data_IF_654699584457
#
_entry.id   IF_654699584457
#
_cell.length_a   1.000
_cell.length_b   1.000
_cell.length_c   1.000
_cell.angle_alpha   90.00
_cell.angle_beta   90.00
_cell.angle_gamma   90.00
#
_symmetry.space_group_name_H-M   'P 1'
#
loop_
_entity.id
_entity.type
_entity.pdbx_description
1 polymer ?
#
# COMPACT_ATOMS: atom_id res chain seq x y z
N UNK A 1 -11.38 -0.57 39.27
CA UNK A 1 -10.48 0.15 38.71
C UNK A 1 -10.76 0.48 37.52
N UNK A 2 -10.82 1.62 36.41
CA UNK A 2 -10.26 1.99 35.02
C UNK A 2 -9.74 1.29 34.68
N UNK A 3 -9.99 0.19 33.21
CA UNK A 3 -8.80 -0.37 32.62
C UNK A 3 -8.97 -0.05 31.03
N UNK A 4 -7.76 -0.42 30.45
CA UNK A 4 -8.18 -0.13 29.00
C UNK A 4 -7.05 -1.84 28.31
N UNK A 5 -7.58 -1.94 27.26
CA UNK A 5 -6.33 -3.03 26.34
C UNK A 5 -6.00 -1.91 25.74
N UNK A 6 -4.34 -2.33 25.71
CA UNK A 6 -3.40 -1.46 25.08
C UNK A 6 -3.10 -2.25 23.81
N UNK A 7 -3.41 -3.41 23.34
CA UNK A 7 -2.99 -3.88 22.48
C UNK A 7 -3.89 -5.19 21.97
N UNK A 8 -4.56 -5.28 21.45
CA UNK A 8 -5.66 -6.29 20.53
C UNK A 8 -5.68 -6.69 19.03
N UNK A 9 -5.96 -7.84 18.87
CA UNK A 9 -6.05 -8.12 16.93
C UNK A 9 -4.94 -8.62 16.67
N UNK A 10 -3.97 -8.53 16.57
CA UNK A 10 -2.47 -8.74 16.62
C UNK A 10 -2.46 -9.92 15.49
N UNK A 11 -3.09 -9.69 14.16
CA UNK A 11 -3.52 -11.14 13.68
C UNK A 11 -2.82 -10.89 12.50
N UNK A 12 -1.80 -11.59 11.93
CA UNK A 12 -1.05 -11.70 10.92
C UNK A 12 -1.60 -12.40 9.79
N UNK A 13 -1.95 -11.08 8.76
CA UNK A 13 -2.61 -11.66 7.54
C UNK A 13 -1.92 -10.58 6.22
N UNK A 14 -1.63 -11.60 5.27
CA UNK A 14 -1.70 -10.51 3.77
C UNK A 14 -3.04 -9.88 3.55
N UNK A 15 -2.74 -8.84 2.71
CA UNK A 15 -4.22 -8.68 1.82
C UNK A 15 -5.07 -9.71 1.06
N UNK A 16 -6.08 -9.51 0.55
CA UNK A 16 -7.03 -8.43 1.20
C UNK A 16 -7.43 -8.73 2.86
N UNK A 17 -7.31 -10.25 3.64
CA UNK A 17 -7.45 -10.61 4.74
C UNK A 17 -8.88 -10.83 4.89
N UNK A 18 -9.66 -11.35 6.13
CA UNK A 18 -10.32 -11.98 6.32
C UNK A 18 -11.67 -10.07 6.56
N UNK A 19 -12.41 -10.11 6.02
CA UNK A 19 -13.29 -8.87 6.79
C UNK A 19 -13.54 -8.84 8.39
N UNK A 20 -14.22 -9.63 8.89
CA UNK A 20 -14.30 -9.81 10.28
C UNK A 20 -12.70 -9.97 10.67
N UNK A 21 -12.25 -9.34 11.93
CA UNK A 21 -11.13 -10.21 12.23
C UNK A 21 -11.29 -10.77 12.98
N UNK A 22 -10.73 -11.97 13.01
CA UNK A 22 -10.66 -12.90 14.49
C UNK A 22 -10.70 -12.33 15.76
N UNK A 23 -9.56 -13.19 16.40
CA UNK A 23 -9.51 -12.87 18.09
C UNK A 23 -9.02 -11.22 18.31
N UNK A 24 -10.02 -10.94 19.75
CA UNK A 24 -10.10 -9.53 20.34
C UNK A 24 -10.81 -8.71 19.44
N UNK A 25 -11.79 -9.09 18.37
CA UNK A 25 -12.57 -7.34 18.08
C UNK A 25 -13.59 -7.15 19.10
N UNK A 26 -13.82 -5.90 18.98
CA UNK A 26 -14.64 -5.05 20.15
C UNK A 26 -15.95 -6.15 19.92
N UNK A 27 -16.72 -6.39 18.98
CA UNK A 27 -18.15 -7.07 18.54
C UNK A 27 -17.87 -8.28 18.84
N UNK A 28 -16.53 -9.20 19.08
CA UNK A 28 -16.51 -10.96 19.71
C UNK A 28 -16.88 -10.45 21.15
N UNK A 29 -16.27 -9.25 21.92
CA UNK A 29 -16.24 -9.53 23.27
C UNK A 29 -17.58 -8.43 23.77
N UNK A 30 -18.44 -7.75 22.67
CA UNK A 30 -19.95 -7.68 22.97
C UNK A 30 -20.58 -8.70 22.95
N UNK A 31 -20.84 -9.57 22.05
CA UNK A 31 -21.37 -10.82 21.60
C UNK A 31 -20.77 -11.80 22.43
N UNK A 32 -19.70 -11.91 22.83
CA UNK A 32 -19.51 -12.31 24.47
C UNK A 32 -19.99 -12.63 26.11
N UNK A 33 -20.74 -10.95 25.77
CA UNK A 33 -21.03 -10.78 27.13
C UNK A 33 -20.04 -9.82 27.64
N UNK A 34 -19.11 -10.05 27.34
CA UNK A 34 -17.66 -9.38 27.87
C UNK A 34 -17.60 -8.17 28.27
N UNK A 35 -18.92 -7.41 28.14
CA UNK A 35 -18.38 -5.84 28.90
C UNK A 35 -18.91 -5.65 30.31
N UNK A 36 -17.15 -5.38 30.34
CA UNK A 36 -16.35 -4.88 31.65
C UNK A 36 -17.10 -3.53 31.88
N UNK A 37 -17.99 -2.85 32.44
CA UNK A 37 -18.28 -1.05 33.00
C UNK A 37 -17.16 -0.36 33.25
N UNK A 38 -16.08 -1.02 33.57
CA UNK A 38 -14.70 -0.05 34.06
C UNK A 38 -13.53 -0.03 33.03
N UNK A 39 -13.99 -0.67 32.02
CA UNK A 39 -13.20 -0.71 30.53
C UNK A 39 -13.37 0.48 29.90
N UNK A 40 -12.32 1.48 29.76
CA UNK A 40 -12.62 2.77 29.08
C UNK A 40 -11.74 2.64 27.78
N UNK A 41 -11.50 1.61 27.10
CA UNK A 41 -10.72 1.96 25.73
C UNK A 41 -10.05 0.66 25.36
N UNK A 42 -9.67 0.02 24.05
CA UNK A 42 -8.92 -0.76 23.48
C UNK A 42 -8.25 -0.20 22.15
N UNK A 43 -7.48 -0.44 22.06
CA UNK A 43 -6.23 -0.24 20.69
C UNK A 43 -5.83 -1.08 19.94
N UNK A 44 -6.17 -1.00 18.84
CA UNK A 44 -6.32 -2.22 17.81
C UNK A 44 -4.35 -2.22 17.54
N UNK A 45 -3.48 -3.57 17.79
CA UNK A 45 -2.50 -3.71 16.89
C UNK A 45 -2.50 -4.61 16.15
N UNK A 46 -2.34 -3.87 14.52
CA UNK A 46 -1.73 -2.59 14.69
C UNK A 46 -2.81 -1.63 13.46
N UNK A 47 -2.30 -0.10 13.01
CA UNK A 47 -3.19 0.54 12.32
C UNK A 47 -2.27 0.22 11.10
N UNK A 48 -1.08 0.06 11.04
CA UNK A 48 -0.47 -0.55 9.60
C UNK A 48 0.32 -1.56 9.70
N UNK A 49 0.56 -2.27 8.51
CA UNK A 49 1.67 -3.36 8.48
C UNK A 49 3.33 -2.34 8.80
N UNK A 50 4.36 -3.54 9.56
CA UNK A 50 4.80 -2.76 9.22
C UNK A 50 6.24 -3.84 9.11
N UNK A 51 7.73 -2.90 8.92
CA UNK A 51 8.88 -3.41 8.59
C UNK A 51 9.16 -4.41 9.80
N UNK A 52 9.37 -5.97 9.55
CA UNK A 52 9.58 -6.65 10.63
C UNK A 52 11.06 -7.64 10.32
N UNK A 53 11.91 -8.09 11.02
CA UNK A 53 12.94 -8.99 10.72
C UNK A 53 12.31 -10.50 11.46
N UNK A 54 11.11 -10.55 11.96
CA UNK A 54 10.43 -11.97 12.59
C UNK A 54 9.74 -12.25 11.14
N UNK A 55 9.52 -13.56 11.29
CA UNK A 55 8.64 -14.66 10.25
C UNK A 55 7.63 -14.37 9.86
N UNK A 56 6.88 -13.44 10.67
CA UNK A 56 5.52 -13.25 10.23
C UNK A 56 5.45 -11.49 9.19
N UNK A 57 6.59 -10.69 9.37
CA UNK A 57 6.92 -9.96 8.18
C UNK A 57 6.15 -8.47 9.20
N UNK A 58 5.58 -8.31 10.13
CA UNK A 58 5.17 -7.54 10.81
C UNK A 58 3.60 -6.69 9.84
N UNK A 59 3.06 -8.30 9.83
CA UNK A 59 1.89 -8.18 8.83
C UNK A 59 0.53 -8.16 9.83
N UNK A 60 0.32 -7.68 10.83
CA UNK A 60 -0.69 -7.07 11.60
C UNK A 60 -1.28 -5.87 11.08
N UNK A 61 -1.11 -5.51 10.69
CA UNK A 61 -2.24 -4.06 10.60
C UNK A 61 -3.65 -4.09 10.04
N UNK A 62 -4.62 -3.22 10.10
CA UNK A 62 -5.94 -2.61 9.28
C UNK A 62 -5.53 -2.50 7.87
N UNK A 63 -4.61 -2.51 7.64
CA UNK A 63 -3.73 -1.86 6.20
C UNK A 63 -2.58 -1.90 6.08
N UNK A 64 -2.02 -1.79 4.90
CA UNK A 64 -1.07 -2.88 4.36
C UNK A 64 0.13 -1.89 4.63
N UNK A 65 1.70 -2.36 4.21
CA UNK A 65 2.32 -1.53 4.60
C UNK A 65 2.34 -0.75 3.20
N UNK A 66 2.01 -1.29 2.05
CA UNK A 66 1.56 0.30 1.01
C UNK A 66 0.48 0.94 1.32
N UNK A 67 -0.10 1.35 2.16
CA UNK A 67 -1.43 2.11 2.92
C UNK A 67 -3.05 1.51 2.06
N UNK A 68 -2.93 0.28 1.36
CA UNK A 68 -4.21 0.17 1.12
C UNK A 68 -4.88 -1.05 2.09
N UNK A 69 -6.13 -0.41 2.30
CA UNK A 69 -6.54 -1.07 3.29
C UNK A 69 -7.14 -2.56 2.91
N UNK A 70 -6.75 -3.45 4.03
CA UNK A 70 -7.10 -4.90 4.50
C UNK A 70 -8.59 -4.73 4.18
N UNK A 71 -9.38 -5.88 4.55
CA UNK A 71 -11.04 -6.05 4.69
C UNK A 71 -11.06 -5.71 6.09
N UNK A 72 -10.65 -6.07 6.57
CA UNK A 72 -10.57 -5.49 8.78
C UNK A 72 -10.75 -4.28 8.37
N UNK A 73 -10.27 -3.42 7.94
CA UNK A 73 -9.97 -2.08 7.87
C UNK A 73 -11.44 -1.60 7.93
N UNK A 74 -12.11 -2.00 6.92
CA UNK A 74 -13.32 -1.82 6.34
C UNK A 74 -14.53 -2.35 7.33
N UNK A 75 -14.17 -3.75 8.07
CA UNK A 75 -15.07 -4.23 9.15
C UNK A 75 -15.29 -2.88 10.13
N UNK A 76 -13.90 -1.92 10.40
CA UNK A 76 -13.72 -1.59 11.30
C UNK A 76 -14.42 -0.18 11.18
N UNK A 77 -14.47 0.10 9.69
CA UNK A 77 -15.37 1.61 9.50
C UNK A 77 -16.41 1.67 9.57
N UNK A 78 -17.13 -0.29 9.13
CA UNK A 78 -18.56 -0.26 9.52
C UNK A 78 -19.07 0.04 10.85
N UNK A 79 -17.92 -0.92 11.38
CA UNK A 79 -18.64 -0.67 12.78
C UNK A 79 -18.33 0.24 13.54
N UNK A 80 -17.93 1.32 13.84
CA UNK A 80 -17.67 2.65 14.01
C UNK A 80 -18.24 3.42 13.39
N UNK A 81 -18.52 3.75 12.03
CA UNK A 81 -19.45 4.30 11.71
C UNK A 81 -20.44 4.54 10.65
N UNK A 82 -20.93 2.98 10.62
CA UNK A 82 -21.78 2.48 10.27
C UNK A 82 -21.79 2.64 8.72
N UNK A 83 -20.67 1.96 7.81
CA UNK A 83 -20.16 2.55 6.41
C UNK A 83 -19.71 1.43 5.90
N UNK A 84 -20.98 0.72 5.45
CA UNK A 84 -20.45 -0.49 4.22
C UNK A 84 -19.46 -1.06 4.04
N UNK A 85 -18.78 -1.87 3.50
CA UNK A 85 -17.86 -2.41 2.99
C UNK A 85 -18.29 -2.18 1.85
N UNK A 86 -17.13 -1.59 0.39
CA UNK A 86 -17.63 -1.86 -0.90
C UNK A 86 -18.00 -3.62 -1.18
N UNK A 87 -18.25 -3.68 -2.76
CA UNK A 87 -18.41 -4.77 -3.41
C UNK A 87 -17.15 -5.10 -3.47
N UNK A 88 -16.35 -6.48 -3.11
CA UNK A 88 -15.18 -7.29 -3.54
C UNK A 88 -15.04 -7.36 -4.99
N UNK A 89 -13.15 -6.94 -5.37
CA UNK A 89 -13.34 -7.37 -6.57
C UNK A 89 -13.17 -9.17 -6.89
N UNK A 90 -13.80 -9.74 -8.01
CA UNK A 90 -13.04 -10.55 -8.02
C UNK A 90 -12.69 -11.12 -9.45
N UNK A 91 -12.14 -12.37 -9.90
CA UNK A 91 -11.74 -12.63 -10.77
C UNK A 91 -12.17 -12.72 -12.19
N UNK A 92 -11.55 -12.30 -13.26
CA UNK A 92 -12.51 -12.00 -14.41
C UNK A 92 -11.21 -11.80 -16.19
N UNK A 93 -11.73 -11.12 -16.90
CA UNK A 93 -10.76 -11.22 -17.66
C UNK A 93 -9.90 -9.68 -17.66
N UNK A 94 -8.44 -9.72 -17.33
CA UNK A 94 -8.29 -8.68 -17.74
C UNK A 94 -7.72 -8.22 -19.04
N UNK A 95 -8.00 -6.94 -18.95
CA UNK A 95 -7.90 -5.70 -20.13
C UNK A 95 -7.36 -4.63 -20.01
N UNK A 96 -7.28 -3.83 -18.99
CA UNK A 96 -6.63 -2.58 -18.87
C UNK A 96 -5.85 -2.44 -17.52
N UNK A 97 -5.13 -1.54 -17.25
CA UNK A 97 -4.31 -1.24 -16.30
C UNK A 97 -5.09 0.33 -15.95
N UNK A 98 -5.37 0.58 -14.47
CA UNK A 98 -5.56 1.90 -14.42
C UNK A 98 -4.87 2.71 -13.39
N UNK A 99 -4.70 3.74 -13.77
CA UNK A 99 -3.60 4.69 -12.56
C UNK A 99 -4.75 5.63 -12.00
N UNK A 100 -4.68 5.78 -10.69
CA UNK A 100 -4.84 6.97 -9.85
C UNK A 100 -4.17 7.51 -8.87
N UNK A 101 -4.47 8.67 -8.31
CA UNK A 101 -3.62 8.83 -7.09
C UNK A 101 -4.54 9.56 -6.46
N UNK A 102 -4.23 9.74 -4.81
CA UNK A 102 -4.49 10.56 -3.70
C UNK A 102 -4.56 12.32 -3.84
N UNK A 103 -3.53 12.32 -4.38
CA UNK A 103 -3.92 13.78 -5.35
C UNK A 103 -2.82 13.89 -6.72
N UNK A 104 -2.83 15.21 -7.29
CA UNK A 104 -1.92 15.44 -8.59
C UNK A 104 -0.56 16.89 -8.19
N UNK A 105 -1.03 17.16 -7.35
CA UNK A 105 0.20 18.09 -6.55
C UNK A 105 1.37 17.68 -5.25
N UNK A 106 2.51 18.11 -5.84
CA UNK A 106 3.55 17.71 -4.99
C UNK A 106 3.81 18.99 -4.48
N UNK A 107 3.84 19.76 -2.92
CA UNK A 107 4.46 20.81 -2.34
C UNK A 107 4.49 21.03 -1.02
N UNK A 108 5.95 21.03 -0.76
CA UNK A 108 6.84 21.29 -1.57
C UNK A 108 7.81 19.91 -2.25
N UNK A 109 8.07 20.46 -3.08
CA UNK A 109 8.43 19.28 -3.99
C UNK A 109 10.66 19.07 -3.46
N UNK A 110 10.59 18.90 -2.11
CA UNK A 110 11.50 18.58 -1.24
C UNK A 110 12.03 17.31 -0.57
N UNK A 111 11.30 16.43 -1.00
CA UNK A 111 11.10 14.97 -0.35
C UNK A 111 10.44 14.65 0.70
N UNK A 112 9.61 15.40 1.09
CA UNK A 112 9.05 15.81 2.47
C UNK A 112 7.40 15.39 2.26
N UNK A 113 6.94 16.02 1.08
CA UNK A 113 5.76 15.93 0.58
C UNK A 113 5.52 14.45 -0.37
N UNK A 114 4.66 13.81 -0.52
CA UNK A 114 4.36 12.18 -1.58
C UNK A 114 3.15 12.56 -1.88
N UNK A 115 3.25 11.47 -2.78
CA UNK A 115 1.59 11.48 -3.94
C UNK A 115 1.75 9.55 -3.84
N UNK A 116 0.41 8.90 -3.15
CA UNK A 116 0.18 8.33 -3.24
C UNK A 116 -0.68 7.39 -4.32
N UNK A 117 0.18 6.77 -5.42
CA UNK A 117 -0.05 6.00 -6.89
C UNK A 117 -0.65 4.86 -6.43
N UNK A 118 -1.45 4.71 -7.02
CA UNK A 118 -2.53 3.17 -6.62
C UNK A 118 -2.53 2.82 -8.30
N UNK A 119 -2.71 1.62 -8.66
CA UNK A 119 -2.60 0.81 -9.75
C UNK A 119 -3.90 -0.62 -9.75
N UNK A 120 -4.61 -0.60 -10.65
CA UNK A 120 -5.81 -1.34 -10.72
C UNK A 120 -5.75 -2.01 -11.83
N UNK A 121 -5.83 -3.32 -12.01
CA UNK A 121 -6.16 -4.21 -12.98
C UNK A 121 -7.97 -4.25 -13.14
N UNK A 122 -8.13 -4.01 -14.26
CA UNK A 122 -9.47 -3.95 -14.28
C UNK A 122 -10.14 -4.80 -15.96
N UNK A 123 -11.48 -5.17 -16.39
CA UNK A 123 -11.88 -5.69 -17.63
C UNK A 123 -12.06 -4.78 -18.39
N UNK A 124 -12.34 -5.05 -19.25
CA UNK A 124 -12.94 -4.42 -20.71
C UNK A 124 -14.03 -3.58 -20.49
N UNK A 125 -14.98 -3.49 -19.50
CA UNK A 125 -16.19 -2.51 -18.77
C UNK A 125 -15.26 -1.49 -17.91
N UNK A 126 -13.73 -1.86 -17.14
CA UNK A 126 -13.34 -0.52 -16.94
C UNK A 126 -13.42 -1.34 -15.31
N UNK A 127 -14.54 -2.65 -14.92
CA UNK A 127 -14.21 -2.69 -13.23
C UNK A 127 -13.00 -3.32 -12.99
N UNK A 128 -12.79 -3.28 -11.58
CA UNK A 128 -11.82 -3.98 -11.15
C UNK A 128 -12.08 -5.36 -10.87
N UNK A 129 -10.87 -5.93 -11.17
CA UNK A 129 -11.02 -7.83 -11.09
C UNK A 129 -9.51 -7.68 -10.10
N UNK A 130 -9.72 -9.28 -9.50
CA UNK A 130 -9.07 -9.61 -8.29
C UNK A 130 -7.33 -10.22 -9.26
N UNK A 131 -7.59 -10.45 -10.63
CA UNK A 131 -6.89 -11.13 -10.83
C UNK A 131 -5.33 -10.37 -10.72
N UNK A 132 -3.80 -11.29 -10.30
CA UNK A 132 -2.49 -10.61 -10.52
C UNK A 132 -2.17 -10.93 -11.64
N UNK A 133 -1.39 -9.77 -12.32
CA UNK A 133 -1.04 -9.64 -13.22
C UNK A 133 0.29 -8.80 -13.30
N UNK A 134 1.39 -8.78 -13.63
CA UNK A 134 2.60 -8.04 -13.57
C UNK A 134 2.48 -6.43 -14.15
N UNK A 135 2.84 -5.64 -13.22
CA UNK A 135 2.40 -4.14 -13.89
C UNK A 135 3.43 -3.56 -13.22
N UNK A 136 4.24 -2.62 -14.57
CA UNK A 136 5.42 -1.88 -14.12
C UNK A 136 4.63 -0.30 -14.17
N UNK A 137 4.81 0.25 -13.18
CA UNK A 137 4.89 1.64 -13.26
C UNK A 137 6.49 2.43 -13.60
N UNK A 138 6.19 3.47 -14.23
CA UNK A 138 7.51 4.12 -15.14
C UNK A 138 7.57 5.88 -15.02
N UNK A 139 8.17 6.71 -14.52
CA UNK A 139 8.40 7.81 -15.12
C UNK A 139 9.04 7.84 -16.04
N UNK A 140 7.83 8.30 -17.13
CA UNK A 140 8.68 8.84 -18.73
C UNK A 140 8.89 10.11 -18.85
N UNK A 141 8.87 10.76 -18.15
CA UNK A 141 9.41 11.95 -17.90
C UNK A 141 9.45 13.02 -16.55
N UNK A 142 9.99 14.08 -16.58
CA UNK A 142 9.96 15.13 -15.44
C UNK A 142 10.60 14.40 -13.99
N UNK A 143 10.49 15.18 -13.12
CA UNK A 143 11.44 14.86 -12.08
C UNK A 143 10.67 13.87 -11.19
N UNK A 144 11.41 13.51 -9.80
CA UNK A 144 10.72 12.63 -8.76
C UNK A 144 11.10 11.19 -9.61
N UNK A 145 10.57 10.09 -8.18
CA UNK A 145 11.21 8.63 -8.16
C UNK A 145 10.38 7.72 -7.42
N UNK A 146 10.13 6.50 -7.43
CA UNK A 146 9.82 5.34 -6.71
C UNK A 146 10.54 5.44 -5.73
N UNK A 147 10.59 4.79 -4.39
CA UNK A 147 11.43 3.90 -3.59
C UNK A 147 12.70 3.63 -4.38
N UNK A 148 12.41 2.25 -5.82
CA UNK A 148 12.93 1.58 -6.09
C UNK A 148 13.76 2.58 -7.38
N UNK A 149 13.39 3.51 -7.96
CA UNK A 149 14.23 4.90 -8.52
C UNK A 149 12.70 5.34 -9.43
N UNK A 150 13.34 4.94 -10.87
CA UNK A 150 12.40 5.72 -12.33
C UNK A 150 11.91 4.85 -12.52
N UNK A 151 11.04 3.11 -11.88
CA UNK A 151 10.43 2.50 -12.03
C UNK A 151 10.50 1.24 -10.88
N UNK A 152 8.65 0.73 -10.91
CA UNK A 152 8.98 -0.12 -10.11
C UNK A 152 8.07 -1.04 -10.33
N UNK A 153 8.10 -2.36 -10.54
CA UNK A 153 7.29 -3.76 -10.73
C UNK A 153 6.78 -4.06 -9.87
N UNK A 154 5.49 -4.69 -9.41
CA UNK A 154 4.78 -5.54 -9.16
C UNK A 154 4.60 -7.08 -9.86
N UNK A 155 4.78 -8.15 -9.15
CA UNK A 155 5.14 -9.16 -9.68
C UNK A 155 4.41 -10.19 -9.29
N UNK A 156 3.55 -11.11 -9.43
CA UNK A 156 2.30 -11.58 -8.52
C UNK A 156 3.54 -12.91 -8.04
N UNK A 157 3.33 -13.04 -6.34
CA UNK A 157 4.45 -13.97 -5.90
C UNK A 157 4.93 -13.54 -5.05
N UNK A 158 5.64 -12.27 -5.32
CA UNK A 158 6.49 -11.71 -4.54
C UNK A 158 5.86 -10.82 -3.13
N UNK A 159 6.85 -10.05 -2.42
CA UNK A 159 6.93 -9.48 -1.59
C UNK A 159 6.08 -7.71 -1.93
N UNK A 160 6.76 -6.93 -3.09
CA UNK A 160 6.09 -6.30 -4.00
C UNK A 160 4.70 -7.16 -5.13
N UNK A 161 4.03 -7.00 -4.41
CA UNK A 161 2.60 -8.28 -5.05
C UNK A 161 1.71 -7.14 -6.11
N UNK A 162 0.89 -7.43 -6.66
CA UNK A 162 -0.30 -6.84 -6.84
C UNK A 162 -1.57 -7.84 -6.75
N UNK A 163 -1.99 -7.09 -5.51
CA UNK A 163 -3.15 -8.39 -4.56
C UNK A 163 -4.37 -7.75 -4.77
N UNK A 164 -5.08 -8.33 -5.03
CA UNK A 164 -7.09 -8.12 -5.14
C UNK A 164 -6.43 -7.40 -6.13
N UNK A 165 -6.26 -7.65 -7.18
CA UNK A 165 -5.93 -6.91 -8.54
C UNK A 165 -5.99 -5.07 -7.86
N UNK A 166 -5.17 -5.13 -7.33
CA UNK A 166 -4.32 -4.05 -6.36
C UNK A 166 -2.78 -3.46 -6.40
N UNK A 167 -2.30 -2.59 -6.76
CA UNK A 167 -1.20 -2.16 -6.00
C UNK A 167 -1.06 -0.65 -5.92
N UNK A 168 -0.21 -0.40 -4.77
CA UNK A 168 0.21 1.08 -4.49
C UNK A 168 1.85 1.31 -4.22
N UNK A 169 2.15 2.54 -4.30
CA UNK A 169 3.45 2.68 -3.93
C UNK A 169 3.30 4.78 -4.04
N UNK A 170 4.40 4.85 -2.89
CA UNK A 170 4.89 6.61 -2.61
C UNK A 170 5.35 6.86 -3.82
N UNK A 171 5.12 8.18 -4.27
CA UNK A 171 6.16 8.86 -5.26
C UNK A 171 6.42 10.22 -4.77
N UNK A 172 7.73 10.68 -4.83
CA UNK A 172 8.00 12.01 -4.54
C UNK A 172 9.07 12.43 -5.27
N UNK A 173 9.32 14.09 -5.22
CA UNK A 173 10.36 14.97 -6.47
C UNK A 173 10.75 15.35 -5.14
N UNK A 174 12.55 16.11 -5.45
CA UNK A 174 13.16 16.89 -5.21
C UNK A 174 13.25 18.33 -6.10
N UNK A 175 12.62 18.47 -7.42
CA UNK A 175 13.01 18.99 -8.66
C UNK A 175 10.98 19.69 -8.52
N UNK A 176 10.72 20.92 -9.19
CA UNK A 176 9.34 21.40 -9.69
C UNK A 176 9.84 20.93 -10.99
N UNK A 177 8.31 21.04 -11.46
CA UNK A 177 7.90 20.04 -12.95
C UNK A 177 6.56 19.52 -13.41
N UNK A 178 6.49 19.34 -14.09
CA UNK A 178 4.84 18.02 -14.92
C UNK A 178 6.72 16.80 -14.31
N UNK A 179 5.07 15.96 -14.09
CA UNK A 179 6.08 14.46 -14.32
C UNK A 179 4.75 14.05 -14.84
N UNK A 180 5.33 12.68 -15.60
CA UNK A 180 4.12 11.72 -16.46
C UNK A 180 4.73 10.42 -15.38
N UNK A 181 3.92 9.65 -15.13
CA UNK A 181 3.73 7.78 -15.04
C UNK A 181 3.17 7.44 -15.75
N UNK A 182 3.37 6.73 -16.26
CA UNK A 182 2.69 5.31 -17.30
C UNK A 182 2.72 3.76 -16.23
N UNK A 183 1.65 3.18 -16.46
CA UNK A 183 1.28 2.06 -16.22
C UNK A 183 1.64 1.34 -17.42
N UNK A 184 2.11 0.24 -17.40
CA UNK A 184 2.28 -1.23 -18.19
C UNK A 184 1.85 -2.25 -18.04
N UNK A 185 1.20 -3.30 -18.39
CA UNK A 185 1.29 -5.04 -17.95
C UNK A 185 1.06 -5.41 -19.79
N UNK A 186 1.91 -6.65 -19.47
CA UNK A 186 2.29 -7.20 -21.02
C UNK A 186 0.36 -7.84 -21.32
N UNK A 187 0.32 -7.51 -22.78
CA UNK A 187 -1.19 -7.65 -23.56
C UNK A 187 -2.69 -7.01 -22.90
N UNK A 188 -2.14 -5.61 -21.90
CA UNK A 188 -3.30 -4.94 -21.27
C UNK A 188 -3.41 -3.74 -21.74
N UNK A 189 -4.07 -3.10 -22.26
CA UNK A 189 -4.06 -1.86 -22.41
C UNK A 189 -3.62 -0.74 -21.00
N UNK A 190 -2.31 0.20 -21.46
CA UNK A 190 -1.83 0.91 -20.03
C UNK A 190 -2.58 2.73 -19.35
N UNK A 191 -2.27 2.93 -18.76
CA UNK A 191 -2.52 3.76 -18.55
C UNK A 191 -1.50 4.95 -18.09
N UNK A 192 -1.81 6.10 -18.04
CA UNK A 192 -0.75 7.54 -17.70
C UNK A 192 -0.94 8.53 -16.93
N UNK A 193 -0.67 8.62 -15.57
CA UNK A 193 -0.75 9.78 -14.81
C UNK A 193 -0.02 10.95 -15.08
N UNK A 194 0.08 12.62 -14.67
CA UNK A 194 0.26 13.58 -15.01
C UNK A 194 0.23 14.20 -13.04
N UNK A 195 1.45 13.98 -12.58
CA UNK A 195 1.94 14.99 -11.50
C UNK A 195 2.22 16.39 -11.60
N UNK A 196 1.89 17.25 -10.74
CA UNK A 196 2.83 18.88 -10.64
C UNK A 196 3.41 18.81 -9.77
N UNK A 197 4.63 18.86 -9.61
CA UNK A 197 5.35 19.08 -8.82
C UNK A 197 6.23 20.81 -8.38
N UNK A 198 5.83 21.25 -7.42
CA UNK A 198 6.24 22.56 -6.78
C UNK A 198 7.02 23.19 -5.72
N UNK A 199 7.25 24.45 -5.53
CA UNK A 199 8.20 24.82 -4.34
C UNK A 199 9.36 23.95 -4.41
N UNK A 200 10.05 24.05 -5.22
CA UNK A 200 11.40 23.40 -5.63
C UNK A 200 12.00 24.14 -6.74
N UNK A 201 13.96 23.95 -6.58
CA UNK A 201 14.30 24.04 -7.65
C UNK A 201 13.55 23.95 -8.68
N UNK A 202 13.89 24.32 -10.42
CA UNK A 202 13.03 23.78 -11.67
C UNK A 202 13.59 22.84 -11.65
N UNK A 203 13.33 21.37 -12.28
CA UNK A 203 13.90 20.41 -13.06
C UNK A 203 14.62 20.71 -14.33
N UNK A 204 15.96 20.74 -14.39
CA UNK A 204 16.52 21.07 -16.03
C UNK A 204 16.97 18.98 -16.20
N UNK A 205 16.37 18.79 -17.41
CA UNK A 205 17.01 17.37 -18.04
C UNK A 205 18.57 17.41 -18.49
N UNK A 206 19.16 16.76 -17.69
CA UNK A 206 20.23 15.99 -18.11
C UNK A 206 21.63 17.60 -17.18
N UNK A 207 20.63 18.41 -16.35
CA UNK A 207 21.67 19.87 -15.65
C UNK A 207 20.78 18.63 -13.78
N UNK A 208 20.14 18.71 -13.51
CA UNK A 208 19.42 18.27 -11.82
C UNK A 208 19.40 17.03 -11.87
N UNK A 209 20.10 16.28 -10.44
CA UNK A 209 20.98 15.64 -10.17
C UNK A 209 19.50 14.03 -10.43
N UNK A 210 20.36 13.11 -11.24
CA UNK A 210 19.49 11.80 -11.92
C UNK A 210 19.17 11.29 -10.39
N UNK A 211 17.99 10.43 -10.97
CA UNK A 211 17.65 9.38 -10.17
C UNK A 211 18.30 8.14 -9.70
N UNK A 212 18.47 7.70 -9.13
CA UNK A 212 19.36 6.76 -8.39
C UNK A 212 18.19 5.42 -8.42
N UNK A 213 18.56 4.26 -9.55
CA UNK A 213 18.31 3.54 -8.89
C UNK A 213 18.58 2.39 -8.09
N UNK A 214 17.37 2.35 -7.40
CA UNK A 214 17.46 1.26 -6.18
C UNK A 214 16.17 0.26 -6.50
N UNK A 215 16.96 -1.10 -6.93
CA UNK A 215 15.82 -2.11 -7.37
C UNK A 215 15.60 -3.13 -6.46
N UNK A 216 14.55 -3.46 -5.83
CA UNK A 216 14.08 -4.39 -4.92
C UNK A 216 15.13 -5.62 -4.39
N UNK A 217 15.40 -5.80 -3.57
CA UNK A 217 16.43 -6.98 -3.18
C UNK A 217 15.40 -7.72 -2.23
N UNK A 218 15.11 -8.81 -2.46
CA UNK A 218 14.82 -10.26 -1.42
C UNK A 218 15.64 -10.68 -0.86
N UNK A 219 15.75 -10.67 0.55
CA UNK A 219 16.99 -11.08 1.34
C UNK A 219 16.71 -12.75 0.96
N UNK A 220 17.67 -13.52 1.06
CA UNK A 220 17.88 -14.89 0.86
C UNK A 220 17.19 -15.23 2.62
N UNK A 221 17.07 -16.76 2.99
CA UNK A 221 16.78 -16.56 4.14
C UNK A 221 18.16 -16.86 5.17
N UNK A 222 19.23 -17.26 4.73
CA UNK A 222 20.41 -17.24 4.65
C UNK A 222 21.07 -15.72 4.99
N UNK A 223 20.66 -14.85 4.07
CA UNK A 223 21.20 -13.24 4.31
C UNK A 223 20.68 -12.64 5.28
N UNK A 224 19.28 -13.32 5.36
CA UNK A 224 18.29 -12.60 6.67
C UNK A 224 19.26 -13.00 7.85
N UNK A 225 19.11 -14.19 7.95
CA UNK A 225 19.65 -15.21 9.32
C UNK A 225 21.33 -14.56 9.99
N UNK A 226 22.30 -13.35 8.62
CA UNK A 226 23.43 -13.05 9.18
C UNK A 226 22.72 -11.59 9.37
N UNK A 227 21.83 -11.02 8.72
CA UNK A 227 21.55 -9.81 9.57
C UNK A 227 20.83 -9.56 10.66
N UNK A 228 20.39 -10.91 10.98
CA UNK A 228 19.45 -11.30 12.66
C UNK A 228 21.05 -11.58 13.34
N UNK A 229 22.00 -12.13 13.06
CA UNK A 229 23.01 -12.63 13.87
C UNK A 229 23.39 -11.37 13.72
N UNK A 230 23.88 -10.08 13.10
CA UNK A 230 24.51 -8.41 13.13
C UNK A 230 24.05 -7.76 13.92
N UNK A 231 22.70 -7.62 14.56
CA UNK A 231 22.02 -6.76 14.67
C UNK A 231 21.03 -7.15 15.65
N UNK A 232 20.46 -8.46 15.60
CA UNK A 232 19.98 -8.83 17.29
C UNK A 232 20.72 -8.96 17.96
#
# INVERSE_FOLDING_TARGET
RPSMVTEYGSVSCRRPGAYAPGWGDMKKDKEAGICYPWRVGEAVWCGFDHGSIWPSGGRMGIVDYFRIPKRAWYWYRNALRNIPPPEWPVEGTPAQVKLSADKKVISPADGTDDVHVTVKVADAAGRQISNAVPVTLTVVSGPGEFPTGKSITFTPGTDIDLIDGCAAIEFRSYYAGKTVIRASSPGLKGDSLQIVCRNAPAYVAGRSAETRERPYKRFSAKERDIQLARYG
#
